data_IF_946520057152
#
_entry.id   IF_946520057152
#
_cell.length_a   1.000
_cell.length_b   1.000
_cell.length_c   1.000
_cell.angle_alpha   90.00
_cell.angle_beta   90.00
_cell.angle_gamma   90.00
#
_symmetry.space_group_name_H-M   'P 1'
#
loop_
_entity.id
_entity.type
_entity.pdbx_description
1 polymer ?
#
# COMPACT_ATOMS: atom_id res chain seq x y z
N UNK A 1 -21.33 -31.57 8.64
CA UNK A 1 -19.69 -31.00 8.60
C UNK A 1 -19.18 -30.26 10.02
N UNK A 2 -18.55 -30.93 10.65
CA UNK A 2 -17.29 -30.48 11.63
C UNK A 2 -17.14 -28.93 11.37
N UNK A 3 -16.90 -28.79 12.26
CA UNK A 3 -16.64 -27.07 12.46
C UNK A 3 -14.93 -26.98 11.94
N UNK A 4 -14.03 -27.72 12.04
CA UNK A 4 -12.93 -27.70 11.83
C UNK A 4 -13.15 -27.53 10.04
N UNK A 5 -13.18 -28.52 9.37
CA UNK A 5 -14.23 -28.00 8.05
C UNK A 5 -14.61 -27.29 7.11
N UNK A 6 -15.45 -26.47 8.60
CA UNK A 6 -15.52 -25.09 7.89
C UNK A 6 -14.99 -24.16 7.91
N UNK A 7 -14.31 -24.09 9.36
CA UNK A 7 -13.01 -23.34 9.30
C UNK A 7 -12.19 -22.87 7.72
N UNK A 8 -11.62 -24.25 6.98
CA UNK A 8 -10.89 -24.08 6.01
C UNK A 8 -11.51 -24.04 4.99
N UNK A 9 -13.09 -24.17 4.67
CA UNK A 9 -14.11 -23.63 3.96
C UNK A 9 -13.60 -22.16 3.64
N UNK A 10 -14.04 -21.51 5.14
CA UNK A 10 -13.86 -19.92 5.44
C UNK A 10 -12.76 -19.34 5.45
N UNK A 11 -11.80 -20.10 5.32
CA UNK A 11 -10.40 -19.78 4.99
C UNK A 11 -9.88 -19.08 3.96
N UNK A 12 -10.72 -20.46 3.31
CA UNK A 12 -10.34 -20.57 1.05
C UNK A 12 -11.44 -20.04 0.59
N UNK A 13 -12.50 -19.54 0.92
CA UNK A 13 -13.59 -19.19 0.52
C UNK A 13 -13.74 -17.83 0.49
N UNK A 14 -13.93 -17.27 1.72
CA UNK A 14 -14.77 -15.95 2.60
C UNK A 14 -13.73 -14.88 2.65
N UNK A 15 -13.38 -14.12 2.40
CA UNK A 15 -12.62 -13.16 2.76
C UNK A 15 -13.14 -12.51 3.87
N UNK A 16 -12.63 -11.57 4.89
CA UNK A 16 -13.03 -11.61 5.92
C UNK A 16 -14.25 -10.08 6.37
N UNK A 17 -14.45 -9.54 5.35
CA UNK A 17 -15.40 -8.35 5.05
C UNK A 17 -16.79 -9.13 5.04
N UNK A 18 -17.08 -10.36 4.38
CA UNK A 18 -18.00 -10.81 3.90
C UNK A 18 -18.49 -11.70 5.47
N UNK A 19 -18.36 -11.53 6.44
CA UNK A 19 -17.89 -12.51 7.47
C UNK A 19 -19.28 -12.28 8.72
N UNK A 20 -19.74 -11.11 8.18
CA UNK A 20 -21.04 -10.24 8.73
C UNK A 20 -22.18 -10.73 8.38
N UNK A 21 -22.37 -10.98 6.68
CA UNK A 21 -23.07 -11.85 6.05
C UNK A 21 -23.78 -13.30 6.30
N UNK A 22 -22.41 -14.22 6.74
CA UNK A 22 -22.19 -15.27 7.05
C UNK A 22 -23.23 -15.40 8.43
N UNK A 23 -22.56 -14.68 9.59
CA UNK A 23 -22.75 -14.86 10.69
C UNK A 23 -24.69 -14.43 10.65
N UNK A 24 -25.36 -13.75 9.99
CA UNK A 24 -26.61 -13.84 9.49
C UNK A 24 -27.39 -15.38 9.03
N UNK A 25 -27.02 -15.79 8.58
CA UNK A 25 -27.41 -16.78 7.91
C UNK A 25 -27.24 -18.18 8.49
N UNK A 26 -26.87 -18.31 9.80
CA UNK A 26 -26.96 -19.27 10.69
C UNK A 26 -26.41 -19.50 11.85
N UNK A 27 -26.86 -20.07 13.16
CA UNK A 27 -25.90 -19.76 14.18
C UNK A 27 -24.88 -20.76 13.86
N UNK A 28 -24.30 -21.79 13.10
CA UNK A 28 -23.52 -22.61 13.05
C UNK A 28 -22.38 -21.48 12.29
N UNK A 29 -22.55 -20.91 11.18
CA UNK A 29 -21.74 -19.83 10.71
C UNK A 29 -21.04 -18.69 11.45
N UNK A 30 -22.22 -18.03 12.23
CA UNK A 30 -22.00 -17.51 13.57
C UNK A 30 -20.61 -17.67 14.58
N UNK A 31 -21.03 -19.61 14.65
CA UNK A 31 -20.11 -20.15 16.20
C UNK A 31 -18.78 -20.13 15.33
N UNK A 32 -18.51 -20.28 13.78
CA UNK A 32 -17.30 -20.71 13.01
C UNK A 32 -16.91 -19.44 12.93
N UNK A 33 -17.72 -18.09 12.62
CA UNK A 33 -16.63 -16.87 12.37
C UNK A 33 -16.35 -16.37 13.68
N UNK A 34 -17.08 -16.83 14.91
CA UNK A 34 -16.57 -16.20 16.27
C UNK A 34 -15.84 -17.58 16.52
N UNK A 35 -14.99 -18.34 15.85
CA UNK A 35 -13.76 -18.95 16.55
C UNK A 35 -12.60 -18.20 16.21
N UNK A 36 -11.47 -17.66 17.14
CA UNK A 36 -10.40 -16.71 16.87
C UNK A 36 -9.28 -17.82 15.83
N UNK A 37 -9.66 -18.56 15.80
CA UNK A 37 -8.30 -19.53 15.19
C UNK A 37 -8.57 -19.29 13.77
N UNK A 38 -9.88 -19.05 13.18
CA UNK A 38 -9.83 -18.30 11.66
C UNK A 38 -9.61 -17.49 11.33
N UNK A 39 -9.79 -16.56 12.41
CA UNK A 39 -9.28 -15.31 12.25
C UNK A 39 -7.34 -14.93 12.56
N UNK A 40 -6.65 -15.66 13.49
CA UNK A 40 -5.50 -16.26 13.63
C UNK A 40 -5.12 -16.54 12.01
N UNK A 41 -5.44 -17.64 11.00
CA UNK A 41 -5.35 -18.21 10.07
C UNK A 41 -5.33 -16.98 8.78
N UNK A 42 -6.51 -16.17 8.89
CA UNK A 42 -6.87 -15.09 8.09
C UNK A 42 -5.40 -14.06 8.34
N UNK A 43 -4.96 -13.74 9.68
CA UNK A 43 -4.16 -13.11 9.92
C UNK A 43 -2.85 -13.11 9.51
N UNK A 44 -2.18 -14.76 9.79
CA UNK A 44 -1.37 -15.56 9.36
C UNK A 44 -1.21 -15.61 7.63
N UNK A 45 -1.93 -15.88 6.96
CA UNK A 45 -2.08 -15.80 5.27
C UNK A 45 -2.09 -14.68 4.60
N UNK A 46 -2.65 -13.37 5.32
CA UNK A 46 -2.43 -12.47 5.10
C UNK A 46 -1.10 -11.32 5.36
N UNK A 47 -0.58 -11.57 6.40
CA UNK A 47 0.24 -10.80 6.64
C UNK A 47 1.61 -11.74 7.26
N UNK A 48 1.53 -12.60 7.72
CA UNK A 48 2.39 -13.56 8.29
C UNK A 48 3.70 -13.33 7.79
N UNK A 49 4.21 -13.70 6.63
CA UNK A 49 5.24 -13.30 5.56
C UNK A 49 5.68 -11.96 5.75
N UNK A 50 4.44 -11.04 5.84
CA UNK A 50 5.15 -9.62 5.98
C UNK A 50 5.93 -9.39 7.65
N UNK A 51 5.32 -10.56 8.47
CA UNK A 51 5.58 -9.78 10.07
C UNK A 51 6.79 -10.86 10.40
N UNK A 52 7.02 -12.04 9.65
CA UNK A 52 8.21 -12.35 9.96
C UNK A 52 9.62 -11.79 9.26
N UNK A 53 9.37 -10.70 8.51
CA UNK A 53 10.67 -9.87 7.95
C UNK A 53 11.25 -8.85 9.26
N UNK A 54 10.32 -9.17 9.94
CA UNK A 54 10.38 -7.87 11.73
C UNK A 54 10.85 -8.60 12.75
N UNK A 55 10.61 -9.87 12.81
CA UNK A 55 10.59 -10.75 13.73
C UNK A 55 11.76 -11.22 14.81
N UNK A 56 13.28 -10.00 14.71
CA UNK A 56 13.81 -10.16 16.10
C UNK A 56 13.65 -9.62 16.93
N UNK A 57 13.42 -10.51 18.03
CA UNK A 57 13.32 -10.76 19.64
C UNK A 57 11.50 -10.29 20.27
N UNK A 58 10.39 -10.97 19.23
CA UNK A 58 9.71 -10.82 20.10
C UNK A 58 8.35 -11.72 20.53
N UNK A 59 7.50 -11.29 20.80
CA UNK A 59 6.63 -11.65 22.07
C UNK A 59 5.82 -13.36 22.08
N UNK A 60 5.02 -14.24 22.91
CA UNK A 60 5.18 -15.79 22.86
C UNK A 60 3.54 -15.00 23.11
N UNK A 61 2.36 -15.58 22.48
CA UNK A 61 1.04 -15.49 22.55
C UNK A 61 -0.09 -17.19 22.09
N UNK A 62 -0.72 -17.54 23.03
CA UNK A 62 -1.26 -18.39 23.51
C UNK A 62 -2.84 -18.60 22.96
N UNK A 63 -3.00 -19.59 21.86
CA UNK A 63 -4.47 -19.30 20.87
C UNK A 63 -5.16 -20.57 21.92
N UNK A 64 -6.40 -20.30 22.72
CA UNK A 64 -7.33 -21.51 22.91
C UNK A 64 -8.45 -21.43 22.13
N UNK A 65 -8.62 -22.56 21.66
CA UNK A 65 -9.94 -23.24 20.94
C UNK A 65 -10.83 -23.37 21.84
N UNK A 66 -12.46 -23.12 21.16
CA UNK A 66 -13.53 -23.66 21.48
C UNK A 66 -13.72 -25.00 22.25
N UNK A 67 -13.15 -26.01 21.81
CA UNK A 67 -12.11 -27.05 22.12
C UNK A 67 -11.11 -27.37 23.32
N UNK A 68 -10.39 -26.08 24.13
CA UNK A 68 -9.79 -26.10 25.07
C UNK A 68 -8.56 -26.55 24.61
N UNK A 69 -7.67 -26.61 23.29
CA UNK A 69 -6.70 -27.13 23.19
C UNK A 69 -5.83 -25.41 23.12
N UNK A 70 -4.38 -25.40 23.56
CA UNK A 70 -3.96 -24.60 23.25
C UNK A 70 -2.70 -24.38 22.18
N UNK A 71 -2.55 -23.50 21.31
CA UNK A 71 -1.38 -23.56 20.71
C UNK A 71 -0.37 -21.97 20.64
N UNK A 72 0.78 -22.12 20.61
CA UNK A 72 1.71 -21.58 20.96
C UNK A 72 2.40 -20.79 19.86
N UNK A 73 2.15 -19.27 19.29
CA UNK A 73 2.82 -18.81 18.45
C UNK A 73 3.27 -17.15 18.27
N UNK A 74 4.61 -17.22 17.59
CA UNK A 74 5.33 -15.97 17.72
C UNK A 74 4.86 -15.19 16.80
N UNK A 75 4.51 -13.69 17.25
CA UNK A 75 4.64 -12.64 16.68
C UNK A 75 5.39 -11.78 16.41
N UNK A 76 5.66 -10.45 16.01
CA UNK A 76 6.33 -9.47 15.80
C UNK A 76 6.08 -8.45 17.07
N UNK A 77 6.31 -7.76 17.80
CA UNK A 77 6.29 -6.60 18.64
C UNK A 77 4.62 -5.63 18.27
N UNK A 78 3.66 -5.95 18.15
CA UNK A 78 2.68 -4.98 18.20
C UNK A 78 2.80 -4.21 18.99
N UNK A 79 2.85 -2.99 19.39
CA UNK A 79 3.01 -2.07 20.65
C UNK A 79 1.72 -1.51 21.31
N UNK A 80 0.57 -1.87 20.58
CA UNK A 80 -0.76 -1.17 21.30
C UNK A 80 -1.82 -2.42 21.38
N UNK A 81 -1.85 -3.62 21.82
CA UNK A 81 -3.11 -4.75 21.43
C UNK A 81 -2.01 -5.24 23.27
N UNK A 82 -3.34 -5.13 24.26
CA UNK A 82 -3.19 -5.76 25.41
C UNK A 82 -2.74 -7.60 25.20
N UNK A 83 -2.12 -8.38 25.78
CA UNK A 83 -1.73 -9.35 25.58
C UNK A 83 -2.93 -10.80 25.57
N UNK A 84 -3.62 -10.00 26.28
CA UNK A 84 -5.17 -10.45 25.98
C UNK A 84 -6.37 -10.19 24.84
N UNK A 85 -5.63 -9.72 24.16
CA UNK A 85 -6.61 -9.18 22.56
C UNK A 85 -7.16 -10.39 21.51
N UNK A 86 -8.15 -10.57 21.33
CA UNK A 86 -8.52 -11.78 20.51
C UNK A 86 -7.97 -11.72 18.97
N UNK A 87 -7.35 -12.54 18.29
CA UNK A 87 -7.12 -12.52 17.07
C UNK A 87 -8.23 -11.46 15.89
N UNK A 88 -9.46 -11.62 16.32
CA UNK A 88 -10.22 -10.70 15.59
C UNK A 88 -9.78 -9.57 15.64
N UNK A 89 -9.82 -9.24 17.07
CA UNK A 89 -9.82 -8.01 17.65
C UNK A 89 -8.41 -7.21 17.00
N UNK A 90 -6.94 -7.87 17.09
CA UNK A 90 -5.96 -8.09 15.82
C UNK A 90 -6.16 -7.72 14.76
N UNK A 91 -6.95 -8.77 13.98
CA UNK A 91 -7.35 -8.34 12.53
C UNK A 91 -7.79 -7.36 12.34
N UNK A 92 -8.84 -6.65 12.65
CA UNK A 92 -9.85 -5.73 12.61
C UNK A 92 -8.94 -4.74 12.75
N UNK A 93 -8.09 -4.57 14.12
CA UNK A 93 -7.36 -3.29 14.43
C UNK A 93 -6.53 -2.59 13.37
N UNK A 94 -6.05 -3.85 13.19
CA UNK A 94 -4.52 -3.78 11.96
C UNK A 94 -5.14 -3.40 10.29
N UNK A 95 -6.52 -3.66 9.96
CA UNK A 95 -7.17 -3.23 8.86
C UNK A 95 -7.53 -2.33 8.94
N UNK A 96 -8.49 -1.63 10.03
CA UNK A 96 -8.58 -0.29 10.13
C UNK A 96 -7.90 0.72 10.00
N UNK A 97 -6.39 0.23 10.99
CA UNK A 97 -5.27 1.10 10.73
C UNK A 97 -4.65 1.04 9.40
N UNK A 98 -4.57 0.37 8.51
CA UNK A 98 -4.13 0.24 6.71
C UNK A 98 -5.53 1.54 6.09
N UNK A 99 -6.77 0.98 6.03
CA UNK A 99 -7.71 1.75 5.85
C UNK A 99 -7.76 3.50 6.03
N UNK A 100 -7.93 3.52 7.48
CA UNK A 100 -7.29 5.05 8.17
C UNK A 100 -5.78 5.67 7.05
N UNK A 101 -4.87 4.85 7.38
CA UNK A 101 -3.65 5.66 7.32
C UNK A 101 -4.03 5.87 5.45
N UNK A 102 -4.65 5.23 5.05
CA UNK A 102 -4.90 4.95 3.62
C UNK A 102 -5.61 6.22 3.24
N UNK A 103 -6.28 6.76 3.88
CA UNK A 103 -7.70 7.96 3.95
C UNK A 103 -7.00 9.08 3.83
N UNK A 104 -6.26 8.94 5.05
CA UNK A 104 -5.09 9.81 5.17
C UNK A 104 -4.16 10.29 4.64
N UNK A 105 -3.85 9.77 3.78
CA UNK A 105 -2.79 9.51 2.62
C UNK A 105 -3.40 10.34 1.00
N UNK A 106 -4.48 10.05 0.85
CA UNK A 106 -5.31 10.20 -0.24
C UNK A 106 -5.84 11.55 -0.07
N UNK A 107 -5.53 11.92 1.73
CA UNK A 107 -6.06 13.40 1.89
C UNK A 107 -4.81 14.49 1.70
N UNK A 108 -4.14 13.68 2.55
CA UNK A 108 -2.42 14.33 1.98
C UNK A 108 -2.12 14.99 0.85
N UNK A 109 -2.32 13.87 -0.41
CA UNK A 109 -1.98 14.38 -1.90
C UNK A 109 -3.10 15.37 -1.97
N UNK A 110 -4.69 15.00 -2.07
CA UNK A 110 -5.72 16.21 -2.52
C UNK A 110 -5.25 17.44 -2.04
N UNK A 111 -4.64 17.49 -0.63
CA UNK A 111 -4.06 19.06 -0.55
C UNK A 111 -2.95 19.53 -0.73
N UNK A 112 -2.14 18.39 -1.00
CA UNK A 112 -0.72 19.30 -1.43
C UNK A 112 -0.89 19.44 -2.59
N UNK A 113 -1.61 18.40 -3.94
CA UNK A 113 -1.78 19.18 -4.92
C UNK A 113 -2.58 20.78 -5.24
N UNK A 114 -3.84 20.59 -4.31
CA UNK A 114 -4.14 22.56 -4.34
C UNK A 114 -3.60 23.37 -3.63
N UNK A 115 -2.26 22.76 -3.30
CA UNK A 115 -1.60 24.01 -2.51
C UNK A 115 -0.76 24.56 -3.58
N UNK A 116 -0.48 24.02 -4.46
CA UNK A 116 0.75 24.27 -5.80
C UNK A 116 -0.12 24.60 -6.97
N UNK A 117 -1.49 24.57 -7.12
CA UNK A 117 -2.49 25.18 -8.09
C UNK A 117 -2.33 26.47 -8.09
N UNK A 118 -2.00 27.20 -6.76
CA UNK A 118 -2.11 28.59 -6.55
C UNK A 118 -1.66 29.76 -7.67
N UNK A 119 -0.81 29.24 -8.94
CA UNK A 119 0.26 30.11 -9.84
C UNK A 119 0.05 29.31 -10.79
N UNK A 120 -0.68 29.27 -11.66
CA UNK A 120 -1.09 29.02 -13.15
C UNK A 120 -0.38 27.95 -13.34
N UNK A 121 0.16 26.99 -12.78
CA UNK A 121 1.11 25.57 -13.02
C UNK A 121 -0.06 24.47 -12.72
N UNK A 122 0.16 23.54 -13.46
CA UNK A 122 -0.64 21.92 -13.46
C UNK A 122 -0.68 21.95 -11.94
N UNK A 123 -1.09 20.74 -11.16
CA UNK A 123 -1.41 20.88 -9.84
C UNK A 123 0.04 19.82 -9.70
N UNK A 124 0.45 20.33 -8.81
CA UNK A 124 1.69 19.40 -8.40
C UNK A 124 2.09 19.29 -6.99
N UNK A 125 2.50 17.84 -6.62
CA UNK A 125 2.50 17.25 -5.12
C UNK A 125 4.44 17.71 -5.33
N UNK A 126 4.81 17.88 -4.11
CA UNK A 126 5.93 18.38 -3.63
C UNK A 126 6.50 16.97 -3.14
N UNK A 127 7.26 15.87 -3.38
CA UNK A 127 8.23 15.11 -2.77
C UNK A 127 8.23 15.04 -1.61
N UNK A 128 9.00 15.78 -1.36
CA UNK A 128 9.32 16.10 0.32
C UNK A 128 8.55 16.24 1.37
N UNK A 129 7.26 17.33 0.81
CA UNK A 129 6.08 18.12 1.70
C UNK A 129 5.36 16.87 2.06
N UNK A 130 5.31 16.12 1.40
CA UNK A 130 3.75 15.81 0.77
C UNK A 130 3.84 13.79 0.46
N UNK A 131 4.81 13.89 -0.35
CA UNK A 131 4.65 12.43 -0.83
C UNK A 131 5.51 11.65 -0.11
N UNK A 132 6.64 11.48 0.37
CA UNK A 132 7.68 11.08 1.73
C UNK A 132 6.79 10.60 2.78
N UNK A 133 6.31 11.95 3.71
CA UNK A 133 5.75 11.36 4.69
C UNK A 133 4.76 10.56 4.59
N UNK A 134 3.91 10.81 3.16
CA UNK A 134 2.62 9.56 3.10
C UNK A 134 3.22 7.90 2.75
N UNK A 135 4.05 8.45 1.98
CA UNK A 135 4.70 6.80 1.59
C UNK A 135 5.39 6.36 3.18
N UNK A 136 6.01 7.00 4.25
CA UNK A 136 6.91 6.36 5.33
C UNK A 136 5.59 6.07 6.35
N UNK A 137 3.71 7.11 6.23
CA UNK A 137 3.03 6.08 7.35
C UNK A 137 2.49 5.24 6.94
N UNK A 138 2.36 4.65 5.45
CA UNK A 138 1.90 3.43 4.71
C UNK A 138 3.48 2.47 4.73
N UNK A 139 4.51 2.69 5.03
CA UNK A 139 5.57 2.10 5.38
C UNK A 139 5.52 1.24 6.62
N UNK A 140 5.05 2.14 7.64
CA UNK A 140 4.82 1.66 8.99
C UNK A 140 3.37 1.06 9.37
N UNK A 141 2.76 0.86 8.12
CA UNK A 141 1.54 0.05 8.03
C UNK A 141 1.81 -1.42 8.17
N UNK A 142 2.98 -1.83 7.54
CA UNK A 142 3.52 -3.24 7.01
C UNK A 142 2.75 -3.74 6.04
N UNK A 143 2.33 -3.07 5.23
CA UNK A 143 1.56 -3.84 3.87
C UNK A 143 2.05 -4.77 3.48
N UNK A 144 1.12 -5.56 3.49
CA UNK A 144 0.97 -7.11 2.85
C UNK A 144 0.40 -6.85 1.19
N UNK A 145 0.71 -7.86 0.10
CA UNK A 145 0.93 -7.41 -1.41
C UNK A 145 -0.56 -7.53 -1.95
N UNK A 146 -1.55 -7.92 -0.74
CA UNK A 146 -2.79 -8.02 -0.68
C UNK A 146 -3.46 -6.87 -0.23
N UNK A 147 -2.87 -6.07 0.67
CA UNK A 147 -3.14 -4.86 1.09
C UNK A 147 -3.09 -3.63 0.16
N UNK A 148 -2.12 -4.00 -0.95
CA UNK A 148 -1.56 -2.96 -2.01
C UNK A 148 -2.79 -3.23 -3.11
N UNK A 149 -3.10 -4.12 -3.11
CA UNK A 149 -4.18 -4.54 -4.20
C UNK A 149 -5.75 -3.78 -3.43
N UNK A 150 -5.80 -4.19 -2.18
CA UNK A 150 -7.03 -4.02 -2.00
C UNK A 150 -7.61 -2.61 -1.30
N UNK A 151 -6.39 -1.35 -1.47
CA UNK A 151 -6.38 -0.27 -0.63
C UNK A 151 -5.33 0.41 -1.98
N UNK A 152 -4.39 0.20 -2.16
CA UNK A 152 -3.61 1.32 -3.25
C UNK A 152 -3.80 1.71 -5.01
N UNK A 153 -3.88 -0.01 -5.35
CA UNK A 153 -4.17 -0.59 -6.37
C UNK A 153 -5.39 -0.91 -7.23
N UNK A 154 -6.25 -0.16 -6.46
CA UNK A 154 -7.81 -0.24 -7.04
C UNK A 154 -8.21 0.75 -7.96
N UNK A 155 -9.06 0.58 -8.71
CA UNK A 155 -9.55 1.71 -9.89
C UNK A 155 -10.40 2.84 -9.10
N UNK A 156 -10.59 2.76 -8.36
CA UNK A 156 -11.37 3.75 -6.81
C UNK A 156 -10.62 4.91 -6.22
N UNK A 157 -9.22 4.67 -6.24
CA UNK A 157 -8.10 5.39 -5.97
C UNK A 157 -7.48 6.24 -6.74
N UNK A 158 -6.97 7.44 -6.38
CA UNK A 158 -6.16 8.31 -6.47
C UNK A 158 -4.97 7.76 -7.94
N UNK A 159 -4.82 8.61 -8.84
CA UNK A 159 -3.77 8.19 -9.45
C UNK A 159 -2.36 8.04 -8.64
N UNK A 160 -2.13 9.51 -7.96
CA UNK A 160 -1.05 9.25 -6.79
C UNK A 160 -0.92 8.08 -5.71
N UNK A 161 -2.52 7.62 -5.34
CA UNK A 161 -2.48 6.68 -4.08
C UNK A 161 -1.86 5.26 -5.42
N UNK A 162 -2.46 4.99 -6.39
CA UNK A 162 -2.06 4.15 -7.81
C UNK A 162 -0.23 4.32 -7.17
N UNK A 163 0.03 5.09 -7.64
CA UNK A 163 1.37 5.35 -7.68
C UNK A 163 2.25 5.49 -6.11
N UNK A 164 1.82 5.43 -5.33
CA UNK A 164 2.76 5.36 -4.43
C UNK A 164 2.38 3.63 -3.72
N UNK A 165 1.26 3.15 -4.39
CA UNK A 165 0.99 1.19 -4.08
C UNK A 165 2.18 0.76 -5.02
N UNK A 166 2.45 1.61 -6.46
CA UNK A 166 3.73 0.93 -7.28
C UNK A 166 4.78 1.33 -6.41
N UNK A 167 4.96 2.27 -5.95
CA UNK A 167 6.36 2.13 -5.41
C UNK A 167 6.65 1.64 -4.04
N UNK A 168 5.50 1.43 -3.40
CA UNK A 168 5.68 0.05 -2.16
C UNK A 168 5.87 -1.18 -2.74
N UNK A 169 5.07 -1.49 -3.71
CA UNK A 169 5.49 -3.01 -4.37
C UNK A 169 6.91 -2.76 -5.11
N UNK A 170 7.48 -1.81 -5.51
CA UNK A 170 8.55 -2.31 -6.28
C UNK A 170 9.98 -2.09 -4.53
N UNK A 171 9.40 -1.96 -3.63
CA UNK A 171 10.30 -1.78 -2.39
C UNK A 171 10.08 -3.16 -1.54
N UNK A 172 9.26 -3.66 -2.01
CA UNK A 172 9.34 -5.37 -1.23
C UNK A 172 10.28 -6.01 -1.94
N UNK A 173 11.01 -6.78 -0.68
CA UNK A 173 12.33 -7.70 -1.07
C UNK A 173 12.23 -8.64 -1.66
N UNK A 174 11.77 -9.09 -2.21
CA UNK A 174 10.94 -10.74 -2.76
C UNK A 174 10.76 -10.86 -4.91
N UNK A 175 10.47 -9.26 -4.83
CA UNK A 175 10.26 -9.26 -6.19
C UNK A 175 10.72 -10.43 -7.42
N UNK A 176 10.66 -11.18 -7.76
CA UNK A 176 11.23 -12.08 -8.92
C UNK A 176 10.86 -11.51 -10.30
N UNK A 177 11.72 -11.71 -11.49
CA UNK A 177 11.03 -11.16 -12.57
C UNK A 177 9.69 -11.48 -13.04
N UNK A 178 9.68 -12.90 -12.94
CA UNK A 178 8.00 -12.84 -13.10
C UNK A 178 6.98 -11.83 -12.54
N UNK A 179 7.46 -12.03 -11.35
CA UNK A 179 6.13 -11.60 -10.21
C UNK A 179 5.87 -9.68 -10.91
N UNK A 180 7.04 -9.52 -11.56
CA UNK A 180 7.24 -8.00 -12.08
C UNK A 180 6.30 -8.12 -13.13
N UNK A 181 6.60 -8.73 -14.37
CA UNK A 181 5.77 -8.98 -15.32
C UNK A 181 4.11 -9.27 -14.94
N UNK A 182 3.42 -10.31 -14.29
CA UNK A 182 2.77 -10.80 -13.66
C UNK A 182 1.96 -9.02 -13.09
N UNK A 183 2.60 -8.20 -12.43
CA UNK A 183 2.13 -7.09 -12.01
C UNK A 183 2.09 -6.27 -13.16
N UNK A 184 2.59 -5.77 -14.06
CA UNK A 184 2.22 -5.27 -14.90
C UNK A 184 0.29 -5.48 -15.71
N UNK A 185 0.54 -6.99 -16.17
CA UNK A 185 -1.02 -7.80 -16.19
C UNK A 185 -2.04 -7.37 -15.20
N UNK A 186 -1.92 -7.16 -13.93
CA UNK A 186 -2.93 -7.20 -13.17
C UNK A 186 -2.86 -5.58 -12.83
N UNK A 187 -2.25 -4.88 -13.33
CA UNK A 187 -2.94 -2.91 -13.22
C UNK A 187 -3.86 -2.96 -14.61
N UNK A 188 -3.50 -3.93 -15.67
CA UNK A 188 -4.30 -4.01 -16.68
C UNK A 188 -5.71 -4.25 -16.70
N UNK A 189 -5.93 -5.65 -15.96
CA UNK A 189 -7.09 -6.13 -15.09
C UNK A 189 -7.66 -4.82 -14.61
N UNK A 190 -7.39 -4.55 -13.19
CA UNK A 190 -7.88 -3.50 -12.35
C UNK A 190 -8.16 -2.62 -13.29
N UNK A 191 -7.52 -2.22 -14.47
CA UNK A 191 -7.91 -0.97 -15.26
C UNK A 191 -7.52 0.46 -14.92
N UNK A 192 -6.03 -0.10 -14.02
CA UNK A 192 -5.59 1.15 -13.57
C UNK A 192 -4.01 1.40 -14.34
N UNK A 193 -3.71 1.07 -15.31
CA UNK A 193 -2.55 0.74 -16.29
C UNK A 193 -1.93 1.90 -16.98
N UNK A 194 -3.63 2.60 -17.34
CA UNK A 194 -3.03 3.75 -18.64
C UNK A 194 -3.45 4.57 -17.90
N UNK A 195 -3.76 4.90 -16.34
CA UNK A 195 -3.58 6.25 -16.02
C UNK A 195 -2.33 7.28 -15.65
N UNK A 196 -2.08 7.84 -16.21
CA UNK A 196 -0.93 9.22 -16.51
C UNK A 196 -0.47 9.69 -15.73
N UNK A 197 0.77 9.58 -15.09
CA UNK A 197 1.25 10.75 -14.33
C UNK A 197 2.80 11.37 -15.29
N UNK A 198 3.44 12.40 -14.44
CA UNK A 198 4.19 13.37 -14.67
C UNK A 198 5.24 13.44 -14.15
N UNK A 199 6.63 13.11 -13.53
CA UNK A 199 7.76 12.96 -12.89
C UNK A 199 8.54 13.92 -12.81
N UNK A 200 8.48 14.68 -12.37
CA UNK A 200 9.35 15.84 -12.69
C UNK A 200 11.03 16.06 -11.72
N UNK A 201 11.89 16.11 -12.05
CA UNK A 201 12.98 16.29 -10.71
C UNK A 201 13.96 17.44 -11.54
N UNK A 202 14.59 18.42 -10.07
CA UNK A 202 15.86 18.73 -11.23
C UNK A 202 16.85 18.19 -10.65
N UNK A 203 17.73 18.18 -11.47
CA UNK A 203 19.14 17.50 -11.45
C UNK A 203 20.30 18.88 -11.21
N UNK A 204 21.34 18.49 -10.42
CA UNK A 204 22.38 19.26 -9.93
C UNK A 204 23.30 19.23 -11.03
N UNK A 205 23.75 20.31 -11.67
CA UNK A 205 24.59 20.70 -12.59
C UNK A 205 26.18 19.96 -11.92
N UNK A 206 26.32 19.14 -13.03
CA UNK A 206 28.02 18.68 -12.45
C UNK A 206 28.95 19.48 -12.26
N UNK A 207 29.53 18.71 -10.91
CA UNK A 207 31.19 19.15 -10.76
C UNK A 207 32.18 19.25 -11.71
N UNK A 208 32.11 20.40 -12.56
CA UNK A 208 33.81 19.94 -13.27
C UNK A 208 34.84 20.49 -12.38
N UNK A 209 35.42 19.15 -12.25
CA UNK A 209 36.41 19.18 -10.85
C UNK A 209 37.62 20.10 -11.27
N UNK A 210 38.07 20.36 -13.18
CA UNK A 210 39.26 20.38 -13.55
C UNK A 210 38.46 22.50 -13.54
N UNK A 211 38.03 22.54 -13.40
CA UNK A 211 37.80 24.20 -13.39
C UNK A 211 36.75 24.74 -12.77
N UNK A 212 36.50 24.38 -11.56
CA UNK A 212 35.90 24.70 -10.46
C UNK A 212 34.26 25.52 -10.74
N UNK A 213 34.10 25.23 -11.86
CA UNK A 213 32.55 25.38 -12.60
C UNK A 213 31.47 24.22 -12.09
N UNK A 214 30.46 24.91 -11.53
CA UNK A 214 28.94 23.82 -11.55
C UNK A 214 28.41 24.47 -13.26
N UNK A 215 28.24 22.98 -13.72
CA UNK A 215 27.01 23.28 -14.64
C UNK A 215 25.65 24.13 -14.53
N UNK A 216 24.79 23.85 -15.41
CA UNK A 216 23.47 24.32 -14.54
C UNK A 216 23.01 23.29 -14.29
N UNK A 217 21.98 23.76 -13.30
CA UNK A 217 20.44 22.75 -13.15
C UNK A 217 19.58 22.23 -14.11
N UNK A 218 19.67 20.85 -14.44
CA UNK A 218 18.56 20.08 -15.45
C UNK A 218 16.85 20.22 -15.36
N UNK A 219 16.15 20.56 -15.65
CA UNK A 219 14.87 19.75 -15.42
C UNK A 219 14.84 18.77 -16.29
N UNK A 220 14.68 17.64 -15.27
CA UNK A 220 13.97 16.19 -16.38
C UNK A 220 12.44 16.26 -16.06
N UNK A 221 11.59 15.81 -16.34
CA UNK A 221 10.37 14.94 -16.68
C UNK A 221 10.22 14.36 -17.48
N UNK A 222 9.54 13.05 -16.83
CA UNK A 222 8.87 11.81 -18.06
C UNK A 222 7.86 11.40 -17.49
N UNK A 223 6.94 11.91 -18.32
CA UNK A 223 5.29 11.71 -18.27
C UNK A 223 5.05 9.94 -19.13
N UNK A 224 4.33 9.39 -18.38
CA UNK A 224 3.64 8.30 -19.03
C UNK A 224 2.87 7.61 -18.61
N UNK A 225 1.96 6.38 -18.69
CA UNK A 225 1.04 5.81 -18.15
C UNK A 225 1.83 5.18 -16.73
N UNK A 226 0.77 4.62 -15.85
CA UNK A 226 1.45 3.66 -15.17
C UNK A 226 2.13 2.50 -14.78
N UNK A 227 1.62 1.95 -16.41
CA UNK A 227 2.65 0.72 -16.82
C UNK A 227 3.68 1.04 -17.43
N UNK A 228 3.69 1.97 -18.07
CA UNK A 228 5.31 2.46 -18.58
C UNK A 228 5.90 3.37 -17.31
N UNK A 229 5.77 3.91 -16.31
CA UNK A 229 6.49 4.39 -15.31
C UNK A 229 7.17 3.15 -14.41
N UNK A 230 5.88 1.48 -14.54
CA UNK A 230 6.71 0.88 -13.92
C UNK A 230 8.19 0.29 -13.80
N UNK A 231 7.67 0.75 -15.28
CA UNK A 231 9.20 -0.21 -16.41
C UNK A 231 10.45 0.91 -16.30
N UNK A 232 10.09 1.73 -16.03
CA UNK A 232 11.13 2.83 -15.96
C UNK A 232 12.39 3.22 -15.08
N UNK A 233 13.24 2.43 -15.19
CA UNK A 233 14.72 2.27 -13.98
C UNK A 233 14.44 3.89 -13.54
N UNK A 234 14.92 4.86 -14.53
CA UNK A 234 14.70 5.99 -13.95
C UNK A 234 14.23 6.80 -13.24
N UNK A 235 13.16 6.52 -13.18
CA UNK A 235 11.85 6.94 -12.92
C UNK A 235 12.00 6.80 -11.32
N UNK A 236 12.25 4.67 -11.12
CA UNK A 236 12.36 3.95 -9.57
C UNK A 236 13.18 4.76 -9.27
N UNK A 237 14.50 4.89 -9.69
CA UNK A 237 16.09 5.44 -8.41
C UNK A 237 15.47 6.73 -8.13
N UNK A 238 15.12 7.49 -9.26
CA UNK A 238 14.85 8.96 -8.81
C UNK A 238 13.84 8.92 -6.98
N UNK A 239 12.71 8.47 -7.59
CA UNK A 239 11.40 7.93 -6.15
C UNK A 239 12.40 6.89 -5.26
N UNK A 240 12.99 6.37 -5.17
CA UNK A 240 13.38 5.67 -3.96
C UNK A 240 15.02 6.68 -3.59
N UNK A 241 15.46 6.54 -3.91
CA UNK A 241 16.45 7.87 -3.30
C UNK A 241 16.07 9.00 -2.78
N UNK A 242 14.63 9.74 -3.65
CA UNK A 242 14.47 11.03 -3.08
C UNK A 242 14.95 12.24 -3.55
N UNK A 243 14.86 13.00 -2.85
CA UNK A 243 16.70 13.99 -2.79
C UNK A 243 17.83 13.53 -2.49
N UNK A 244 18.68 12.96 -3.24
CA UNK A 244 19.74 12.89 -2.34
C UNK A 244 21.06 13.28 -4.04
N UNK A 245 22.08 13.76 -3.64
CA UNK A 245 23.49 14.41 -4.11
C UNK A 245 23.04 15.28 -5.36
N UNK A 246 22.66 14.79 -6.40
CA UNK A 246 22.26 14.95 -7.67
C UNK A 246 20.64 15.15 -7.60
N UNK A 247 20.15 14.95 -7.04
CA UNK A 247 18.50 15.70 -7.40
C UNK A 247 17.84 16.59 -6.23
N UNK A 248 17.98 17.60 -6.45
CA UNK A 248 17.36 18.74 -5.46
C UNK A 248 15.83 18.51 -5.46
N UNK A 249 14.99 18.52 -5.99
CA UNK A 249 13.17 19.05 -5.74
C UNK A 249 12.90 17.63 -7.19
N UNK A 250 12.24 16.84 -6.52
CA UNK A 250 10.79 15.91 -7.15
C UNK A 250 9.41 16.68 -6.59
N UNK A 251 8.70 16.62 -7.93
CA UNK A 251 7.33 17.36 -8.08
C UNK A 251 6.75 15.94 -8.81
N UNK A 252 5.33 15.33 -8.37
CA UNK A 252 4.61 14.31 -8.86
C UNK A 252 3.22 15.45 -9.30
N UNK A 253 3.33 15.30 -11.45
CA UNK A 253 2.24 16.09 -11.75
C UNK A 253 1.31 15.19 -11.90
N UNK A 254 -0.08 15.74 -11.57
CA UNK A 254 -1.50 14.37 -12.16
C UNK A 254 -1.79 15.07 -13.18
N UNK A 255 -1.76 13.76 -14.44
CA UNK A 255 -2.25 14.75 -15.83
C UNK A 255 -3.66 14.41 -15.96
N UNK A 256 -4.51 15.09 -15.22
CA UNK A 256 -6.02 14.46 -15.87
C UNK A 256 -5.75 13.49 -17.07
N UNK A 257 -7.18 13.45 -17.51
CA UNK A 257 -7.92 12.52 -18.25
C UNK A 257 -7.96 13.70 -19.10
N UNK A 258 -8.04 14.54 -20.56
CA UNK A 258 -8.84 15.52 -21.14
C UNK A 258 -10.22 14.77 -21.43
N UNK A 259 -11.13 14.93 -21.02
CA UNK A 259 -12.46 14.33 -21.16
C UNK A 259 -13.04 13.65 -20.08
N UNK A 260 -14.04 14.34 -19.38
CA UNK A 260 -15.31 13.70 -19.39
C UNK A 260 -16.27 13.06 -18.02
N UNK A 261 -16.01 14.51 -16.53
CA UNK A 261 -17.21 14.47 -16.12
C UNK A 261 -18.29 14.51 -16.09
N UNK A 262 -19.34 14.11 -15.99
CA UNK A 262 -20.59 14.70 -15.93
C UNK A 262 -20.57 14.55 -14.16
N UNK A 263 -20.69 15.94 -14.01
CA UNK A 263 -20.90 16.11 -12.55
C UNK A 263 -23.03 16.12 -12.20
N UNK A 264 -23.50 15.07 -11.80
CA UNK A 264 -24.57 15.56 -11.21
C UNK A 264 -25.79 15.52 -12.09
N UNK A 265 -26.55 14.59 -11.68
CA UNK A 265 -28.23 14.83 -11.30
C UNK A 265 -29.10 13.89 -11.17
N UNK A 266 -30.15 13.96 -9.37
CA UNK A 266 -30.63 13.10 -8.90
C UNK A 266 -29.97 12.01 -8.44
#
# INVERSE_FOLDING_TARGET
MPNHLLVEIFLQLFPPETFHNLTQTCRKFRSVVDDDRLWCLHYQNRWGASDQRYALGSPRISVTSADGTCYDWHLTAFPFLSDTATWRERYMQRWRRIASTTRDVCTTFARGTLTAATWGTMPSLDFMDFWLPALRSLQHCQLSLGDLWEFLLIKEADVLVNLAGLQLFKMLPSQTEEEAKDYVAELFKVGIAERTVSIRWWMLGRLTVGHGWRGQDELKMVTGPLCELAASPEVWKVLQKGVMNEVRRICIVVEEPAIGFPFISA
#
